data_IF_192631068321
#
_entry.id   IF_192631068321
#
_cell.length_a   1.000
_cell.length_b   1.000
_cell.length_c   1.000
_cell.angle_alpha   90.00
_cell.angle_beta   90.00
_cell.angle_gamma   90.00
#
_symmetry.space_group_name_H-M   'P 1'
#
loop_
_entity.id
_entity.type
_entity.pdbx_description
1 polymer ?
#
# COMPACT_ATOMS: atom_id res chain seq x y z
N UNK A 1 10.45 14.88 14.04
CA UNK A 1 9.50 14.94 14.73
C UNK A 1 8.76 13.77 15.43
N UNK A 2 8.62 13.62 16.62
CA UNK A 2 8.79 12.16 17.50
C UNK A 2 7.44 11.22 17.19
N UNK A 3 6.83 10.81 17.01
CA UNK A 3 5.51 10.52 16.87
C UNK A 3 5.42 8.93 17.69
N UNK A 4 4.19 8.64 18.03
CA UNK A 4 3.62 7.81 19.39
C UNK A 4 3.41 6.34 18.08
N UNK A 5 3.54 5.46 17.50
CA UNK A 5 3.11 3.95 16.52
C UNK A 5 2.31 3.25 17.37
N UNK A 6 0.81 3.15 16.87
CA UNK A 6 0.34 2.28 17.52
C UNK A 6 0.16 1.28 16.14
N UNK A 7 -0.90 -0.41 16.82
CA UNK A 7 -1.09 -0.99 16.36
C UNK A 7 -2.28 -1.85 16.64
N UNK A 8 -2.96 -2.06 15.56
CA UNK A 8 -4.33 -2.62 15.92
C UNK A 8 -4.03 -4.42 15.80
N UNK A 9 -5.61 -5.40 15.90
CA UNK A 9 -5.06 -6.72 16.29
C UNK A 9 -5.33 -7.09 14.64
N UNK A 10 -5.21 -6.31 13.49
CA UNK A 10 -4.92 -6.12 11.91
C UNK A 10 -3.74 -6.10 11.40
N UNK A 11 -2.95 -5.72 12.12
CA UNK A 11 -1.42 -5.10 11.93
C UNK A 11 -1.90 -3.85 11.15
N UNK A 12 -2.85 -2.74 11.08
CA UNK A 12 -2.52 -1.71 10.95
C UNK A 12 -2.18 -0.61 11.68
N UNK A 13 -1.45 0.71 11.15
CA UNK A 13 -0.28 1.10 12.08
C UNK A 13 -1.21 2.49 11.71
N UNK A 14 -1.27 3.05 13.60
CA UNK A 14 -1.71 4.44 13.89
C UNK A 14 -0.43 5.19 14.22
N UNK A 15 -0.40 6.54 13.31
CA UNK A 15 0.50 7.59 14.11
C UNK A 15 0.13 8.53 14.68
N UNK A 16 0.50 8.60 16.08
CA UNK A 16 -0.62 9.99 17.10
C UNK A 16 0.89 11.18 17.21
N UNK A 17 0.47 12.21 17.63
CA UNK A 17 1.85 12.93 17.98
C UNK A 17 1.83 12.89 18.83
N UNK A 18 3.35 13.47 19.96
CA UNK A 18 3.98 12.98 20.88
C UNK A 18 3.43 14.03 22.11
N UNK A 19 2.42 14.96 21.48
CA UNK A 19 2.01 15.57 22.15
C UNK A 19 0.46 15.12 22.76
N UNK A 20 0.13 14.05 22.50
CA UNK A 20 -0.84 13.40 23.52
C UNK A 20 -0.60 13.49 25.00
N UNK A 21 -1.06 13.58 25.76
CA UNK A 21 -1.26 13.25 27.29
C UNK A 21 -1.50 11.33 27.33
N UNK A 22 -0.62 11.18 28.06
CA UNK A 22 -0.51 9.68 28.51
C UNK A 22 -2.20 9.17 28.95
N UNK A 23 -2.95 10.28 29.47
CA UNK A 23 -4.15 9.53 29.72
C UNK A 23 -5.10 9.30 28.44
N UNK A 24 -4.92 10.02 27.53
CA UNK A 24 -5.45 9.86 26.13
C UNK A 24 -5.34 8.61 25.70
N UNK A 25 -4.02 8.56 25.72
CA UNK A 25 -3.36 7.57 25.03
C UNK A 25 -3.48 6.03 25.57
N UNK A 26 -4.10 6.06 26.96
CA UNK A 26 -4.73 4.59 27.58
C UNK A 26 -6.13 4.83 26.85
N UNK A 27 -7.12 5.90 26.89
CA UNK A 27 -8.28 5.86 26.42
C UNK A 27 -8.31 5.44 25.14
N UNK A 28 -7.36 5.53 24.14
CA UNK A 28 -7.15 5.45 22.90
C UNK A 28 -6.94 3.94 22.44
N UNK A 29 -5.95 3.22 23.47
CA UNK A 29 -5.31 2.24 23.28
C UNK A 29 -6.42 0.98 24.06
N UNK A 30 -7.28 1.38 24.71
CA UNK A 30 -8.42 0.43 25.27
C UNK A 30 -9.16 0.68 24.38
N UNK A 31 -10.06 1.78 24.01
CA UNK A 31 -11.48 1.71 23.27
C UNK A 31 -11.08 1.02 21.74
N UNK A 32 -9.91 0.96 21.56
CA UNK A 32 -9.33 0.30 20.16
C UNK A 32 -8.74 -0.82 19.62
N UNK A 33 -8.37 -1.38 21.36
CA UNK A 33 -7.61 -2.63 21.42
C UNK A 33 -6.12 -2.56 20.70
N UNK A 34 -5.92 -1.13 21.06
CA UNK A 34 -4.50 -0.59 20.21
C UNK A 34 -3.34 -0.53 20.89
N UNK A 35 -1.97 -1.59 20.70
CA UNK A 35 -0.88 -1.43 21.11
C UNK A 35 -0.09 -0.64 20.78
N UNK A 36 0.99 -0.39 22.10
CA UNK A 36 1.95 1.12 21.44
C UNK A 36 3.08 0.32 20.63
N UNK A 37 4.09 0.12 19.55
CA UNK A 37 5.15 -0.39 19.20
C UNK A 37 6.01 0.65 19.26
N UNK A 38 7.42 -0.39 19.39
CA UNK A 38 8.70 0.26 19.40
C UNK A 38 8.98 0.98 17.71
N UNK A 39 9.36 2.20 18.31
CA UNK A 39 9.56 3.33 16.98
C UNK A 39 10.31 1.97 15.68
N UNK A 40 11.21 1.12 16.30
CA UNK A 40 12.04 0.19 15.43
C UNK A 40 11.36 -0.65 14.67
N UNK A 41 10.42 -1.14 15.77
CA UNK A 41 9.33 -1.85 14.80
C UNK A 41 8.11 -1.45 13.98
N UNK A 42 8.27 -0.14 14.31
CA UNK A 42 7.16 0.32 13.02
C UNK A 42 7.29 0.80 12.24
N UNK A 43 8.66 0.95 11.92
CA UNK A 43 9.87 1.52 10.85
C UNK A 43 10.05 0.19 9.94
N UNK A 44 10.54 -0.63 10.99
CA UNK A 44 10.33 -2.55 10.13
C UNK A 44 9.25 -2.74 9.89
N UNK A 45 7.96 -2.75 10.20
CA UNK A 45 6.57 -2.91 9.74
C UNK A 45 6.33 -2.19 8.40
N UNK A 46 6.10 -0.64 8.42
CA UNK A 46 6.31 0.23 7.29
C UNK A 46 7.14 -0.33 6.26
N UNK A 47 8.25 -0.84 6.45
CA UNK A 47 8.99 -1.19 5.20
C UNK A 47 8.39 -2.51 4.74
N UNK A 48 8.03 -3.16 5.71
CA UNK A 48 7.54 -5.00 5.16
C UNK A 48 6.25 -4.67 4.25
N UNK A 49 5.28 -3.46 4.44
CA UNK A 49 3.98 -3.28 3.76
C UNK A 49 4.42 -2.77 3.05
N UNK A 50 5.59 -1.37 2.45
CA UNK A 50 5.99 -1.27 1.09
C UNK A 50 6.18 -1.95 0.17
N UNK A 51 7.12 -3.05 0.77
CA UNK A 51 7.86 -3.90 0.05
C UNK A 51 6.78 -4.85 -0.38
N UNK A 52 5.39 -5.35 0.33
CA UNK A 52 4.90 -6.05 -0.39
C UNK A 52 3.47 -5.58 -0.97
N UNK A 53 3.70 -4.62 -1.10
CA UNK A 53 2.28 -3.57 -1.73
C UNK A 53 3.52 -3.56 -3.08
N UNK A 54 4.78 -3.19 -3.05
CA UNK A 54 5.23 -2.95 -3.93
C UNK A 54 5.83 -3.97 -4.92
N UNK A 55 5.72 -5.13 -3.88
CA UNK A 55 6.12 -6.94 -5.03
C UNK A 55 4.46 -6.99 -5.62
N UNK A 56 3.50 -6.81 -4.89
CA UNK A 56 1.80 -7.01 -5.81
C UNK A 56 1.59 -6.17 -6.96
N UNK A 57 2.57 -4.47 -7.00
CA UNK A 57 2.20 -4.42 -8.17
C UNK A 57 3.20 -4.64 -8.79
N UNK A 58 4.02 -5.04 -8.89
CA UNK A 58 4.94 -6.12 -9.72
C UNK A 58 4.02 -7.13 -10.35
N UNK A 59 3.25 -8.25 -9.78
CA UNK A 59 2.69 -9.07 -9.51
C UNK A 59 1.59 -8.65 -10.79
N UNK A 60 0.33 -7.54 -10.47
CA UNK A 60 -0.26 -7.17 -10.98
C UNK A 60 0.72 -6.54 -12.56
N UNK A 61 1.59 -5.76 -12.82
CA UNK A 61 1.76 -5.35 -13.73
C UNK A 61 2.26 -6.53 -14.87
N UNK A 62 2.62 -8.04 -14.59
CA UNK A 62 2.72 -8.75 -15.12
C UNK A 62 1.36 -9.04 -15.85
N UNK A 63 0.65 -8.90 -14.95
CA UNK A 63 -0.75 -9.70 -15.20
C UNK A 63 -1.22 -8.52 -16.43
N UNK A 64 -1.04 -7.44 -16.42
CA UNK A 64 -1.66 -6.08 -16.99
C UNK A 64 -0.92 -6.85 -18.80
N UNK A 65 0.29 -7.27 -18.56
CA UNK A 65 1.03 -7.56 -19.80
C UNK A 65 0.61 -8.54 -20.69
N UNK A 66 -0.26 -9.55 -19.95
CA UNK A 66 -1.05 -10.72 -20.12
C UNK A 66 -2.12 -10.23 -21.11
N UNK A 67 -3.06 -9.14 -20.23
CA UNK A 67 -3.96 -8.63 -21.14
C UNK A 67 -3.61 -7.49 -22.00
N UNK A 68 -2.99 -6.87 -21.98
CA UNK A 68 -2.54 -6.27 -22.97
C UNK A 68 -1.85 -7.28 -24.20
N UNK A 69 -1.41 -8.38 -24.43
CA UNK A 69 -1.28 -9.13 -25.09
C UNK A 69 -2.67 -10.62 -25.65
N UNK A 70 -3.26 -10.09 -25.04
CA UNK A 70 -4.70 -10.74 -25.24
C UNK A 70 -5.52 -9.70 -26.41
N UNK A 71 -5.29 -8.59 -25.96
CA UNK A 71 -5.69 -7.42 -26.91
C UNK A 71 -4.94 -7.43 -28.31
N UNK A 72 -3.88 -7.58 -28.37
CA UNK A 72 -3.24 -7.29 -29.75
C UNK A 72 -3.20 -8.70 -30.44
N UNK A 73 -3.68 -9.59 -29.92
CA UNK A 73 -3.81 -11.08 -30.76
C UNK A 73 -5.94 -11.09 -31.15
N UNK A 74 -6.16 -10.17 -30.42
CA UNK A 74 -7.88 -10.54 -30.71
C UNK A 74 -8.22 -11.21 -29.87
N UNK A 75 -7.61 -11.42 -28.97
CA UNK A 75 -7.93 -13.24 -28.20
C UNK A 75 -9.12 -12.99 -27.26
N UNK A 76 -10.42 -13.65 -27.33
CA UNK A 76 -11.85 -13.86 -26.80
C UNK A 76 -11.32 -13.83 -25.23
N UNK A 77 -9.82 -14.01 -24.64
CA UNK A 77 -9.70 -14.12 -23.33
C UNK A 77 -9.49 -12.81 -23.09
N UNK A 78 -8.86 -11.89 -23.89
CA UNK A 78 -8.77 -10.24 -23.32
C UNK A 78 -10.50 -9.79 -22.46
N UNK A 79 -9.92 -9.41 -20.77
CA UNK A 79 -11.46 -8.49 -20.45
C UNK A 79 -11.53 -7.91 -20.08
N UNK A 80 -12.34 -6.85 -19.88
CA UNK A 80 -12.28 -5.08 -20.08
C UNK A 80 -11.88 -4.61 -21.54
N UNK A 81 -11.53 -3.41 -21.38
CA UNK A 81 -10.83 -2.60 -22.34
C UNK A 81 -9.34 -2.42 -22.62
N UNK A 82 -9.04 -2.21 -23.71
CA UNK A 82 -7.39 -2.05 -23.75
C UNK A 82 -6.90 -0.64 -23.07
N UNK A 83 -7.85 0.02 -23.21
CA UNK A 83 -7.46 1.43 -22.12
C UNK A 83 -7.51 1.60 -21.38
N UNK A 84 -8.52 0.17 -20.43
CA UNK A 84 -8.84 0.32 -18.91
C UNK A 84 -7.57 -0.33 -18.42
N UNK A 85 -6.87 -1.13 -19.22
CA UNK A 85 -5.99 -1.83 -18.55
C UNK A 85 -4.41 -1.47 -18.59
N UNK A 86 -4.22 -0.30 -19.82
CA UNK A 86 -3.14 1.37 -19.89
C UNK A 86 -3.43 1.94 -19.18
N UNK A 87 -4.69 2.11 -18.37
CA UNK A 87 -4.79 3.05 -17.26
C UNK A 87 -4.16 2.51 -16.29
N UNK A 88 -5.06 1.44 -15.73
CA UNK A 88 -4.37 0.47 -14.74
C UNK A 88 -2.97 -0.06 -14.24
N UNK A 89 -2.20 -0.09 -15.65
CA UNK A 89 -0.77 0.21 -15.16
C UNK A 89 -0.32 1.50 -15.06
N UNK A 90 -1.05 2.32 -15.64
CA UNK A 90 -0.25 3.78 -15.12
C UNK A 90 -0.23 4.45 -13.39
N UNK A 91 -1.21 3.37 -13.31
CA UNK A 91 -1.82 3.68 -11.67
C UNK A 91 -1.53 3.02 -10.85
N UNK A 92 -0.77 1.81 -11.13
CA UNK A 92 -0.09 0.99 -10.38
C UNK A 92 1.37 1.47 -10.46
N UNK A 93 1.96 1.54 -11.65
CA UNK A 93 3.51 2.94 -11.49
C UNK A 93 3.56 3.73 -10.67
N UNK A 94 2.33 4.64 -10.55
CA UNK A 94 2.18 5.79 -9.81
C UNK A 94 2.09 5.90 -8.37
N UNK A 95 1.34 4.24 -8.08
CA UNK A 95 0.93 3.88 -6.48
C UNK A 95 2.21 3.37 -5.71
N UNK A 96 3.71 2.80 -6.34
CA UNK A 96 4.94 2.52 -6.00
C UNK A 96 5.56 3.07 -6.53
N UNK A 97 6.94 3.53 -5.64
CA UNK A 97 8.00 4.28 -5.77
C UNK A 97 9.17 3.69 -5.35
N UNK A 98 10.70 4.00 -5.49
CA UNK A 98 11.58 3.23 -4.87
C UNK A 98 12.39 4.62 -4.72
N UNK A 99 12.61 4.87 -3.41
CA UNK A 99 14.15 6.08 -2.71
C UNK A 99 15.49 5.67 -3.78
N UNK A 100 15.80 6.86 -3.17
CA UNK A 100 17.58 6.51 -3.98
C UNK A 100 18.73 6.14 -3.29
N UNK A 101 18.03 4.86 -2.49
CA UNK A 101 18.45 3.15 -1.99
C UNK A 101 17.96 1.73 -3.00
N UNK A 102 16.45 2.49 -3.68
CA UNK A 102 16.24 1.24 -4.07
C UNK A 102 15.08 0.80 -3.21
N UNK A 103 14.36 1.24 -1.77
CA UNK A 103 13.83 1.00 -1.09
C UNK A 103 12.55 1.04 -1.64
N UNK A 104 11.45 0.32 -1.54
CA UNK A 104 10.25 0.45 -2.06
C UNK A 104 9.08 1.07 -1.18
N UNK A 105 8.25 2.46 -1.71
CA UNK A 105 7.32 3.35 -1.06
C UNK A 105 6.09 3.04 -1.63
N UNK A 106 5.25 3.66 -0.89
CA UNK A 106 3.80 3.89 -1.55
C UNK A 106 3.64 5.46 -1.66
N UNK A 107 3.73 5.79 -2.65
CA UNK A 107 3.07 7.42 -2.94
C UNK A 107 2.60 7.81 -2.08
N UNK A 108 2.91 9.04 -1.43
CA UNK A 108 1.93 9.94 -0.20
C UNK A 108 0.57 10.11 -0.80
N UNK A 109 -0.96 10.13 -0.39
CA UNK A 109 -1.74 10.18 -1.10
C UNK A 109 -2.04 9.55 -2.18
N UNK A 110 -1.63 8.44 -2.56
CA UNK A 110 -2.32 7.45 -3.59
C UNK A 110 -3.10 6.35 -2.98
N UNK A 111 -4.00 5.65 -3.26
CA UNK A 111 -4.74 4.68 -2.90
C UNK A 111 -4.35 3.39 -3.56
N UNK A 112 -4.80 1.73 -3.24
CA UNK A 112 -4.17 1.04 -4.31
C UNK A 112 -5.28 1.04 -5.38
N UNK A 113 -4.62 1.13 -6.46
CA UNK A 113 -5.38 1.35 -7.90
C UNK A 113 -5.98 -0.18 -7.96
N UNK A 114 -7.51 -0.13 -8.43
CA UNK A 114 -8.54 -1.43 -8.43
C UNK A 114 -8.44 -1.44 -9.95
N UNK A 115 -8.39 -2.99 -10.14
CA UNK A 115 -8.26 -3.66 -11.11
C UNK A 115 -9.82 -3.33 -11.97
N UNK A 116 -9.57 -3.40 -13.12
CA UNK A 116 -10.52 -2.70 -14.57
C UNK A 116 -12.36 -3.94 -14.40
N UNK A 117 -11.58 -5.20 -13.40
CA UNK A 117 -12.24 -5.98 -13.52
C UNK A 117 -13.47 -6.24 -12.01
N UNK A 118 -13.01 -5.28 -11.09
CA UNK A 118 -13.75 -5.38 -9.73
C UNK A 118 -14.48 -4.43 -10.07
#
# INVERSE_FOLDING_TARGET
MNMIFLKNTKNEIFALPNNIDDEKLDIIMNEIELIQIPEVNAISLSNNIDQSEHAWVKSELDNVQVELMYHWTDDERASSTEEEWKQYARDLRNYTTTDENGNPQIREGETRPLRPTE
#
